data_IF_284018680158
#
_entry.id   IF_284018680158
#
_cell.length_a   1.000
_cell.length_b   1.000
_cell.length_c   1.000
_cell.angle_alpha   90.00
_cell.angle_beta   90.00
_cell.angle_gamma   90.00
#
_symmetry.space_group_name_H-M   'P 1'
#
loop_
_entity.id
_entity.type
_entity.pdbx_description
1 polymer ?
#
# COMPACT_ATOMS: atom_id res chain seq x y z
N UNK A 1 -5.07 55.34 -25.31
CA UNK A 1 -3.84 54.61 -23.89
C UNK A 1 -2.47 55.04 -24.87
N UNK A 2 -2.11 54.60 -26.10
CA UNK A 2 -0.61 55.22 -25.93
C UNK A 2 -0.67 56.74 -27.13
N UNK A 3 -2.19 56.91 -27.96
CA UNK A 3 -2.26 57.28 -28.49
C UNK A 3 -2.19 58.97 -28.12
N UNK A 4 -2.09 59.12 -26.93
CA UNK A 4 -2.33 60.44 -26.14
C UNK A 4 -1.13 60.87 -26.20
N UNK A 5 -0.32 60.14 -25.55
CA UNK A 5 0.93 60.21 -25.22
C UNK A 5 1.84 60.24 -26.53
N UNK A 6 1.30 60.11 -27.71
CA UNK A 6 2.41 60.20 -29.13
C UNK A 6 2.19 61.96 -29.52
N UNK A 7 0.35 62.03 -29.12
CA UNK A 7 -0.03 63.37 -29.52
C UNK A 7 0.66 64.58 -28.79
N UNK A 8 1.19 64.02 -27.37
CA UNK A 8 1.42 65.34 -26.67
C UNK A 8 3.41 64.86 -27.06
N UNK A 9 3.83 64.40 -27.50
CA UNK A 9 4.72 64.57 -27.93
C UNK A 9 5.50 65.22 -29.86
N UNK A 10 4.05 64.69 -30.36
CA UNK A 10 4.06 65.59 -31.55
C UNK A 10 3.63 66.93 -31.34
N UNK A 11 3.41 67.80 -30.05
CA UNK A 11 2.57 68.90 -30.03
C UNK A 11 3.59 69.59 -29.35
N UNK A 12 4.80 69.29 -28.33
CA UNK A 12 5.70 69.45 -27.20
C UNK A 12 6.75 70.59 -28.54
N UNK A 13 7.12 71.59 -27.31
CA UNK A 13 7.83 72.57 -28.26
C UNK A 13 9.19 72.61 -27.49
N UNK A 14 9.43 71.86 -26.17
CA UNK A 14 10.58 71.47 -25.59
C UNK A 14 10.98 70.83 -25.17
N UNK A 15 12.80 70.52 -25.11
CA UNK A 15 12.96 68.89 -25.21
C UNK A 15 12.97 67.72 -23.98
N UNK A 16 12.22 68.43 -22.57
CA UNK A 16 12.25 68.29 -21.98
C UNK A 16 11.02 67.98 -21.46
N UNK A 17 9.81 68.03 -21.89
CA UNK A 17 8.51 67.12 -21.86
C UNK A 17 8.41 66.19 -23.18
N UNK A 18 9.39 66.31 -23.66
CA UNK A 18 8.99 65.18 -25.45
C UNK A 18 10.25 64.16 -24.59
N UNK A 19 10.87 64.39 -23.64
CA UNK A 19 11.55 63.51 -23.29
C UNK A 19 10.84 62.47 -22.22
N UNK A 20 9.89 63.25 -21.49
CA UNK A 20 9.24 62.60 -20.20
C UNK A 20 8.13 61.82 -21.06
N UNK A 21 7.56 62.55 -22.18
CA UNK A 21 6.45 61.78 -22.61
C UNK A 21 6.94 60.53 -23.50
N UNK A 22 8.35 60.64 -23.64
CA UNK A 22 9.00 59.28 -24.66
C UNK A 22 8.96 57.92 -23.64
N UNK A 23 9.86 59.08 -22.30
CA UNK A 23 9.63 57.68 -21.17
C UNK A 23 7.96 57.35 -20.93
N UNK A 24 6.98 57.98 -20.34
CA UNK A 24 6.13 57.37 -19.85
C UNK A 24 5.58 56.49 -21.24
N UNK A 25 5.88 56.86 -22.44
CA UNK A 25 5.00 56.38 -23.34
C UNK A 25 5.89 54.67 -23.62
N UNK A 26 7.08 54.51 -23.21
CA UNK A 26 8.11 53.50 -23.37
C UNK A 26 7.09 52.34 -21.85
N UNK A 27 7.25 53.05 -21.16
CA UNK A 27 6.75 52.67 -19.87
C UNK A 27 5.48 52.00 -19.90
N UNK A 28 4.30 52.71 -20.62
CA UNK A 28 3.14 52.32 -20.85
C UNK A 28 3.25 51.07 -21.77
N UNK A 29 4.00 50.82 -22.81
CA UNK A 29 4.48 50.11 -23.70
C UNK A 29 4.77 48.42 -22.61
N UNK A 30 5.91 48.71 -21.75
CA UNK A 30 5.85 47.75 -20.90
C UNK A 30 5.17 47.44 -19.73
N UNK A 31 4.32 48.16 -19.15
CA UNK A 31 2.59 47.67 -18.62
C UNK A 31 1.71 46.99 -19.68
N UNK A 32 1.57 47.75 -21.00
CA UNK A 32 0.89 46.97 -21.43
C UNK A 32 1.13 45.46 -21.58
N UNK A 33 2.42 45.22 -22.02
CA UNK A 33 3.15 44.09 -22.43
C UNK A 33 2.92 43.04 -21.29
N UNK A 34 3.22 43.66 -20.14
CA UNK A 34 3.12 42.91 -18.91
C UNK A 34 1.85 42.27 -18.36
N UNK A 35 0.71 42.75 -18.59
CA UNK A 35 -0.48 42.46 -18.50
C UNK A 35 -0.93 41.91 -19.68
N UNK A 36 -0.85 41.75 -20.60
CA UNK A 36 -1.82 40.84 -21.78
C UNK A 36 -1.43 39.47 -22.09
N UNK A 37 -1.98 38.30 -21.82
CA UNK A 37 -2.09 37.23 -21.54
C UNK A 37 -1.51 36.60 -22.57
N UNK A 38 -0.91 37.30 -23.88
CA UNK A 38 -0.19 37.06 -25.08
C UNK A 38 1.44 37.22 -25.31
N UNK A 39 1.58 38.14 -24.21
CA UNK A 39 2.57 38.67 -24.16
C UNK A 39 3.60 37.63 -23.83
N UNK A 40 5.03 37.25 -24.20
CA UNK A 40 6.49 36.63 -24.19
C UNK A 40 6.77 36.82 -22.80
N UNK A 41 6.69 37.76 -21.88
CA UNK A 41 6.98 38.03 -20.24
C UNK A 41 5.72 37.27 -19.48
N UNK A 42 4.39 37.29 -20.07
CA UNK A 42 3.29 36.32 -19.58
C UNK A 42 3.35 34.86 -19.72
N UNK A 43 3.98 34.66 -20.70
CA UNK A 43 4.15 33.34 -21.19
C UNK A 43 5.23 32.60 -20.31
N UNK A 44 6.53 33.50 -20.37
CA UNK A 44 7.67 33.09 -19.69
C UNK A 44 7.21 32.66 -18.33
N UNK A 45 6.73 33.65 -17.30
CA UNK A 45 6.48 33.71 -16.14
C UNK A 45 5.46 32.15 -16.03
N UNK A 46 4.57 32.13 -16.63
CA UNK A 46 3.13 30.80 -17.48
C UNK A 46 4.42 29.63 -16.83
N UNK A 47 4.71 29.39 -18.46
CA UNK A 47 6.16 28.59 -18.38
C UNK A 47 7.47 28.36 -17.11
N UNK A 48 7.75 29.06 -16.81
CA UNK A 48 8.62 29.12 -15.40
C UNK A 48 7.69 28.34 -14.27
N UNK A 49 6.45 28.71 -13.91
CA UNK A 49 5.64 27.93 -13.21
C UNK A 49 5.20 26.31 -13.55
N UNK A 50 4.66 26.71 -14.38
CA UNK A 50 4.61 25.09 -14.86
C UNK A 50 5.90 24.11 -14.67
N UNK A 51 7.03 24.39 -14.86
CA UNK A 51 8.49 24.09 -14.67
C UNK A 51 8.58 23.31 -13.29
N UNK A 52 8.41 24.59 -12.57
CA UNK A 52 8.78 23.85 -10.89
C UNK A 52 7.41 22.98 -10.80
N UNK A 53 6.16 23.36 -11.19
CA UNK A 53 4.89 22.30 -10.46
C UNK A 53 5.59 20.96 -11.50
N UNK A 54 5.94 20.93 -12.55
CA UNK A 54 6.55 19.48 -13.41
C UNK A 54 7.45 18.65 -12.13
N UNK A 55 8.52 19.82 -11.88
CA UNK A 55 9.60 19.04 -11.09
C UNK A 55 9.38 18.61 -10.02
N UNK A 56 8.56 19.30 -9.30
CA UNK A 56 7.81 18.76 -7.51
C UNK A 56 7.55 17.23 -8.16
N UNK A 57 7.00 17.26 -9.19
CA UNK A 57 5.72 15.60 -9.58
C UNK A 57 6.57 15.08 -9.71
N UNK A 58 8.05 15.39 -10.90
CA UNK A 58 8.74 14.26 -10.99
C UNK A 58 9.77 13.63 -9.69
N UNK A 59 9.86 14.90 -8.55
CA UNK A 59 10.72 14.18 -7.61
C UNK A 59 9.76 13.31 -6.56
N UNK A 60 8.52 13.87 -6.73
CA UNK A 60 8.07 12.69 -6.17
C UNK A 60 7.44 11.62 -6.65
N UNK A 61 7.41 11.20 -7.84
CA UNK A 61 7.38 10.27 -8.27
C UNK A 61 8.81 9.15 -8.34
N UNK A 62 10.33 10.23 -8.56
CA UNK A 62 11.30 9.80 -7.80
C UNK A 62 11.36 9.10 -6.81
N UNK A 63 11.08 9.62 -5.64
CA UNK A 63 11.18 9.17 -4.43
C UNK A 63 10.19 7.78 -4.16
N UNK A 64 9.01 8.01 -4.85
CA UNK A 64 8.08 6.87 -5.35
C UNK A 64 8.96 5.60 -5.31
N UNK A 65 9.45 5.82 -6.80
CA UNK A 65 10.88 4.76 -7.53
C UNK A 65 11.91 4.46 -6.48
N UNK A 66 12.26 5.26 -5.79
CA UNK A 66 12.91 5.08 -5.03
C UNK A 66 12.92 4.08 -4.14
N UNK A 67 11.76 4.40 -3.14
CA UNK A 67 10.86 3.11 -2.02
C UNK A 67 10.21 2.03 -2.83
N UNK A 68 10.08 1.71 -4.17
CA UNK A 68 10.28 0.57 -5.35
C UNK A 68 11.14 0.00 -4.69
N UNK A 69 12.35 0.71 -5.24
CA UNK A 69 13.44 0.05 -5.11
C UNK A 69 14.12 -0.86 -3.92
N UNK A 70 13.90 0.17 -2.88
CA UNK A 70 14.68 -0.20 -1.85
C UNK A 70 13.61 -1.24 -1.14
N UNK A 71 12.26 -1.75 -1.63
CA UNK A 71 11.37 -2.47 -0.73
C UNK A 71 11.74 -3.83 -1.73
N UNK A 72 12.05 -3.40 -3.53
CA UNK A 72 12.13 -4.52 -4.08
C UNK A 72 13.60 -5.41 -4.13
N UNK A 73 14.43 -4.23 -3.57
CA UNK A 73 16.04 -5.19 -3.54
C UNK A 73 16.03 -6.18 -2.18
N UNK A 74 15.32 -6.41 -1.40
CA UNK A 74 15.12 -6.74 -0.09
C UNK A 74 14.31 -8.23 0.27
N UNK A 75 13.61 -8.68 -1.03
CA UNK A 75 13.08 -9.95 -0.90
C UNK A 75 13.13 -11.08 -1.80
N UNK A 76 14.09 -11.46 -2.03
CA UNK A 76 14.29 -12.46 -2.83
C UNK A 76 13.38 -13.73 -2.32
N UNK A 77 12.92 -14.15 -3.79
CA UNK A 77 11.83 -14.95 -3.32
C UNK A 77 12.13 -16.15 -3.40
N UNK A 78 12.13 -16.86 -1.81
CA UNK A 78 12.36 -18.14 -1.40
C UNK A 78 12.00 -19.40 -1.76
N UNK A 79 12.85 -20.33 -2.53
CA UNK A 79 12.76 -21.55 -3.28
C UNK A 79 12.54 -22.39 -2.69
N UNK A 80 12.23 -24.14 -2.43
CA UNK A 80 12.11 -24.95 -1.92
C UNK A 80 13.44 -25.16 -1.78
N UNK A 81 13.75 -25.38 -0.47
CA UNK A 81 15.28 -26.05 0.00
C UNK A 81 15.32 -27.41 0.33
N UNK A 82 16.35 -28.24 0.09
CA UNK A 82 16.75 -29.43 0.36
C UNK A 82 16.95 -29.33 2.13
N UNK A 83 16.73 -29.84 3.29
CA UNK A 83 16.71 -29.69 4.45
C UNK A 83 17.68 -30.95 4.92
N UNK A 84 17.21 -31.70 4.31
CA UNK A 84 18.39 -33.57 4.69
C UNK A 84 18.53 -34.00 3.62
N UNK A 85 20.13 -34.60 3.56
CA UNK A 85 20.03 -35.34 2.48
C UNK A 85 21.05 -36.47 3.39
N UNK A 86 20.61 -37.75 3.14
CA UNK A 86 21.98 -38.84 3.84
C UNK A 86 22.76 -39.83 2.70
N UNK A 87 23.81 -40.31 2.82
CA UNK A 87 24.57 -40.80 2.10
C UNK A 87 24.20 -42.10 0.98
N UNK A 88 24.43 -42.53 0.24
CA UNK A 88 24.36 -43.37 -0.91
C UNK A 88 24.08 -45.19 -0.18
N UNK A 89 24.71 -44.89 1.36
CA UNK A 89 24.82 -46.83 1.75
C UNK A 89 23.75 -46.57 2.77
N UNK A 90 22.43 -46.75 2.56
CA UNK A 90 21.45 -46.87 3.61
C UNK A 90 21.92 -48.16 4.51
N UNK A 91 22.05 -48.31 5.87
CA UNK A 91 22.48 -49.63 6.84
C UNK A 91 21.18 -50.53 6.78
N UNK A 92 21.61 -51.62 6.45
CA UNK A 92 20.53 -52.92 6.41
C UNK A 92 20.26 -53.74 7.67
N UNK A 93 18.74 -53.28 7.74
CA UNK A 93 18.00 -54.04 8.84
C UNK A 93 17.53 -55.93 7.87
N UNK A 94 17.38 -56.40 9.20
CA UNK A 94 17.04 -57.90 8.58
C UNK A 94 16.12 -58.10 8.26
N UNK A 95 14.83 -58.25 7.65
CA UNK A 95 13.76 -58.42 7.88
C UNK A 95 12.78 -59.75 7.56
N UNK A 96 12.04 -60.56 8.45
CA UNK A 96 11.34 -62.10 8.33
C UNK A 96 10.45 -61.50 7.27
N UNK A 97 9.81 -62.57 6.56
CA UNK A 97 8.77 -62.74 5.81
C UNK A 97 7.48 -62.49 6.49
N UNK A 98 7.74 -63.11 7.85
CA UNK A 98 6.45 -62.99 8.44
C UNK A 98 6.41 -62.24 9.73
N UNK A 99 7.47 -60.86 9.81
CA UNK A 99 7.67 -60.13 10.76
C UNK A 99 6.34 -59.05 10.88
N UNK A 100 5.88 -58.83 11.97
CA UNK A 100 5.04 -57.42 11.83
C UNK A 100 5.61 -56.37 12.07
N UNK A 101 5.02 -55.40 11.99
CA UNK A 101 5.69 -53.96 11.60
C UNK A 101 6.90 -53.35 11.91
N UNK A 102 8.16 -53.62 11.18
CA UNK A 102 8.98 -53.16 11.39
C UNK A 102 9.55 -51.79 11.59
N UNK A 103 10.10 -51.10 12.38
CA UNK A 103 10.10 -49.23 12.33
C UNK A 103 11.60 -49.66 12.14
N UNK A 104 11.92 -49.13 10.64
CA UNK A 104 13.32 -48.80 10.15
C UNK A 104 14.10 -47.46 10.80
N UNK A 105 14.93 -47.60 11.14
CA UNK A 105 15.26 -46.40 12.35
C UNK A 105 16.59 -46.26 11.86
N UNK A 106 17.16 -46.64 10.73
CA UNK A 106 18.86 -46.06 10.06
C UNK A 106 18.69 -44.85 9.26
N UNK A 107 17.12 -44.75 8.68
CA UNK A 107 16.90 -43.77 7.33
C UNK A 107 17.65 -42.45 7.54
N UNK A 108 17.35 -41.84 8.91
CA UNK A 108 18.59 -40.23 9.31
C UNK A 108 19.73 -40.41 9.75
N UNK A 109 20.40 -41.45 9.71
CA UNK A 109 21.84 -42.05 9.77
C UNK A 109 22.79 -41.22 8.71
N UNK A 110 23.86 -40.74 8.95
CA UNK A 110 25.03 -39.97 7.85
C UNK A 110 24.79 -39.37 7.29
N UNK A 111 23.92 -37.96 7.95
CA UNK A 111 23.39 -37.15 7.42
C UNK A 111 24.28 -36.09 6.74
N UNK A 112 24.57 -35.56 5.36
CA UNK A 112 25.25 -35.01 4.99
C UNK A 112 24.55 -33.31 4.84
N UNK A 113 23.61 -32.94 4.46
CA UNK A 113 23.68 -31.87 4.82
C UNK A 113 22.64 -31.83 5.73
N UNK A 114 21.97 -30.66 6.69
CA UNK A 114 20.96 -30.36 7.71
C UNK A 114 20.82 -28.82 7.33
N UNK A 115 19.59 -28.30 7.46
CA UNK A 115 19.57 -27.38 7.38
C UNK A 115 18.72 -27.13 9.71
N UNK A 116 18.96 -26.45 10.73
CA UNK A 116 19.00 -26.71 12.12
C UNK A 116 17.63 -25.41 12.00
N UNK A 117 17.35 -25.10 10.98
CA UNK A 117 15.68 -23.98 10.97
C UNK A 117 14.63 -25.20 10.76
N UNK A 118 14.65 -26.23 10.25
CA UNK A 118 13.78 -26.54 9.55
C UNK A 118 13.73 -28.08 10.18
N UNK A 119 14.96 -28.90 10.48
CA UNK A 119 14.81 -30.57 10.85
C UNK A 119 15.99 -30.67 12.04
N UNK A 120 15.55 -31.54 13.02
CA UNK A 120 16.63 -31.74 13.81
C UNK A 120 16.75 -33.38 13.99
N UNK A 121 18.02 -33.51 14.47
CA UNK A 121 17.76 -35.34 14.42
C UNK A 121 18.30 -35.65 16.08
N UNK A 122 16.92 -36.06 16.97
CA UNK A 122 17.20 -35.93 18.09
C UNK A 122 18.01 -36.77 18.63
N UNK A 123 18.65 -36.36 19.82
CA UNK A 123 19.51 -37.03 20.45
C UNK A 123 18.54 -38.24 21.97
N UNK A 124 18.40 -39.54 22.35
CA UNK A 124 19.76 -40.44 21.75
C UNK A 124 18.95 -41.26 20.87
N UNK A 125 17.95 -40.56 20.29
CA UNK A 125 17.16 -41.79 19.16
C UNK A 125 17.82 -40.73 17.43
N UNK A 126 19.45 -41.07 17.64
CA UNK A 126 19.77 -40.44 16.36
C UNK A 126 19.98 -41.40 15.77
N UNK A 127 18.94 -40.78 14.66
CA UNK A 127 19.41 -41.87 13.08
C UNK A 127 17.62 -42.67 13.18
N UNK A 128 17.00 -42.66 14.20
CA UNK A 128 15.52 -43.41 14.11
C UNK A 128 14.55 -42.37 13.86
N UNK A 129 14.86 -41.01 14.19
CA UNK A 129 13.39 -40.52 14.06
C UNK A 129 14.08 -38.35 13.39
N UNK A 130 13.45 -37.92 12.51
CA UNK A 130 13.41 -36.52 12.31
C UNK A 130 12.36 -35.82 13.19
N UNK A 131 13.03 -35.04 13.74
CA UNK A 131 12.34 -33.63 13.91
C UNK A 131 11.78 -32.85 12.82
N UNK A 132 10.74 -32.14 12.60
CA UNK A 132 10.55 -31.28 11.58
C UNK A 132 9.84 -29.98 12.21
N UNK A 133 10.53 -28.98 12.31
CA UNK A 133 10.62 -27.59 13.01
C UNK A 133 9.44 -27.04 12.86
N UNK A 134 9.02 -26.79 11.67
CA UNK A 134 8.19 -25.62 10.75
C UNK A 134 6.92 -26.40 10.41
N UNK A 135 6.12 -25.57 10.40
CA UNK A 135 4.42 -26.10 9.76
C UNK A 135 4.91 -25.76 8.22
N UNK A 136 4.15 -26.96 7.33
CA UNK A 136 4.94 -26.35 5.94
C UNK A 136 4.35 -27.76 5.05
N UNK A 137 4.56 -27.74 3.86
CA UNK A 137 4.79 -28.70 2.79
C UNK A 137 6.08 -29.02 2.69
N UNK A 138 6.21 -30.30 2.67
CA UNK A 138 7.64 -31.83 2.54
C UNK A 138 7.02 -32.19 1.38
N UNK A 139 8.20 -32.58 0.64
CA UNK A 139 8.99 -33.47 -0.19
C UNK A 139 9.83 -34.58 0.15
N UNK A 140 9.46 -35.69 0.53
CA UNK A 140 11.17 -36.60 0.87
C UNK A 140 11.32 -38.18 -0.44
N UNK A 141 11.99 -38.23 -0.63
CA UNK A 141 12.41 -38.97 -1.17
C UNK A 141 13.90 -39.99 -0.85
N UNK A 142 13.58 -41.10 -1.13
CA UNK A 142 14.68 -41.92 -1.19
C UNK A 142 14.80 -43.30 -1.62
N UNK A 143 15.73 -44.22 -1.81
CA UNK A 143 15.75 -45.81 -2.88
C UNK A 143 15.61 -46.47 -1.78
N UNK A 144 14.48 -47.48 -2.07
CA UNK A 144 14.08 -48.63 -1.09
C UNK A 144 15.15 -49.58 -1.63
N UNK A 145 15.71 -50.30 -1.17
CA UNK A 145 16.96 -51.73 -1.49
C UNK A 145 16.24 -52.94 -0.66
N UNK A 146 16.20 -53.62 -1.31
CA UNK A 146 15.72 -55.02 -1.01
C UNK A 146 17.16 -56.41 -1.61
N UNK A 147 17.76 -56.70 -0.51
CA UNK A 147 19.09 -57.59 -0.75
C UNK A 147 18.73 -59.52 0.14
N UNK A 148 19.20 -60.28 -0.63
CA UNK A 148 19.07 -61.40 -0.28
C UNK A 148 20.37 -62.46 -0.75
N UNK A 149 21.29 -63.13 -0.38
CA UNK A 149 22.04 -64.45 -0.97
C UNK A 149 21.24 -65.22 -1.30
N UNK A 150 21.26 -65.53 -2.86
CA UNK A 150 20.84 -67.05 -3.68
C UNK A 150 19.47 -66.03 -4.83
N UNK A 151 19.61 -65.20 -4.75
CA UNK A 151 18.27 -64.13 -5.61
C UNK A 151 16.65 -63.75 -4.76
N UNK A 152 16.37 -63.52 -5.32
CA UNK A 152 15.10 -62.59 -4.49
C UNK A 152 13.99 -63.53 -5.05
N UNK A 153 12.83 -63.65 -3.82
CA UNK A 153 11.54 -63.83 -4.33
C UNK A 153 10.51 -62.87 -4.89
N UNK A 154 9.37 -62.67 -5.17
CA UNK A 154 8.59 -61.56 -5.33
C UNK A 154 8.29 -61.17 -3.30
N UNK A 155 8.50 -59.70 -3.19
CA UNK A 155 8.70 -58.83 -2.24
C UNK A 155 7.86 -58.20 -2.41
N UNK A 156 6.31 -58.37 -1.67
CA UNK A 156 5.55 -57.30 -1.58
C UNK A 156 5.26 -56.55 -0.34
N UNK A 157 5.90 -54.82 -0.47
CA UNK A 157 6.23 -54.32 0.86
C UNK A 157 4.89 -52.86 0.91
N UNK A 158 5.25 -52.87 2.12
CA UNK A 158 4.16 -51.32 3.01
C UNK A 158 5.17 -50.81 3.46
N UNK A 159 5.13 -49.25 2.62
CA UNK A 159 6.44 -48.24 3.31
C UNK A 159 5.37 -47.06 4.06
N UNK A 160 5.25 -47.22 5.27
CA UNK A 160 4.75 -45.79 5.91
C UNK A 160 5.37 -44.95 6.25
N UNK A 161 5.51 -43.55 6.01
CA UNK A 161 5.85 -42.58 6.78
C UNK A 161 4.82 -42.04 7.76
N UNK A 162 5.24 -42.09 9.10
CA UNK A 162 4.76 -42.22 10.10
C UNK A 162 4.80 -40.58 10.79
N UNK A 163 3.89 -40.19 11.98
CA UNK A 163 4.44 -38.89 12.79
C UNK A 163 3.72 -38.69 13.96
N UNK A 164 4.60 -38.17 14.98
CA UNK A 164 4.06 -37.82 15.96
C UNK A 164 4.32 -36.23 16.35
N UNK A 165 3.81 -36.10 17.54
CA UNK A 165 3.56 -34.80 18.31
C UNK A 165 4.96 -34.64 19.18
N UNK A 166 5.62 -35.82 19.84
CA UNK A 166 6.41 -35.59 20.65
C UNK A 166 6.98 -37.10 20.54
N UNK A 167 8.42 -37.32 20.79
CA UNK A 167 9.99 -38.27 20.26
C UNK A 167 8.98 -39.83 20.57
N UNK A 168 8.49 -40.05 21.92
CA UNK A 168 8.08 -41.41 22.47
C UNK A 168 6.34 -40.94 22.36
N UNK A 169 5.36 -40.62 21.43
CA UNK A 169 4.21 -40.23 21.32
C UNK A 169 3.97 -41.60 20.59
N UNK A 170 2.95 -41.62 20.59
CA UNK A 170 1.89 -42.88 19.27
C UNK A 170 2.48 -41.76 17.64
N UNK A 171 2.98 -42.87 16.69
CA UNK A 171 3.09 -41.99 15.82
C UNK A 171 2.01 -43.40 14.85
N UNK A 172 1.65 -41.60 13.79
CA UNK A 172 0.49 -42.09 13.08
C UNK A 172 0.78 -42.01 11.36
N UNK A 173 0.03 -42.86 10.86
CA UNK A 173 0.42 -42.62 9.29
C UNK A 173 0.19 -41.66 9.05
N UNK A 174 0.80 -40.97 8.04
CA UNK A 174 0.71 -39.63 7.14
C UNK A 174 0.48 -40.38 5.67
N UNK A 175 1.46 -40.93 5.23
CA UNK A 175 1.77 -41.65 4.13
C UNK A 175 1.86 -43.19 3.59
N UNK A 176 1.76 -43.23 2.88
CA UNK A 176 1.85 -45.26 2.51
C UNK A 176 2.21 -45.45 1.47
N UNK A 177 3.17 -46.53 1.13
CA UNK A 177 3.15 -46.70 -0.20
C UNK A 177 2.65 -48.03 -0.67
N UNK A 178 2.77 -49.40 -1.42
CA UNK A 178 2.53 -50.26 -2.23
C UNK A 178 3.76 -50.89 -2.45
N UNK A 179 4.90 -51.00 -2.41
CA UNK A 179 6.05 -51.42 -3.65
C UNK A 179 6.20 -53.13 -3.93
N UNK A 180 6.06 -53.54 -4.92
CA UNK A 180 6.44 -55.05 -5.38
C UNK A 180 7.63 -55.02 -5.93
N UNK A 181 8.42 -55.99 -5.16
CA UNK A 181 9.76 -56.38 -5.68
C UNK A 181 9.94 -57.56 -6.57
N UNK A 182 10.12 -57.79 -7.88
CA UNK A 182 9.90 -59.10 -8.55
C UNK A 182 10.69 -59.90 -8.45
N UNK A 183 10.26 -61.04 -8.27
CA UNK A 183 11.23 -61.96 -8.27
C UNK A 183 12.92 -62.00 -9.23
N UNK A 184 13.59 -62.65 -8.89
CA UNK A 184 15.23 -62.50 -9.73
C UNK A 184 15.92 -63.13 -9.14
N UNK A 185 16.48 -63.63 -9.87
CA UNK A 185 18.40 -64.46 -9.68
C UNK A 185 19.12 -63.28 -9.38
N UNK A 186 19.39 -61.87 -9.24
CA UNK A 186 19.65 -60.70 -8.63
C UNK A 186 19.89 -60.57 -7.13
N UNK A 187 20.83 -60.70 -6.20
CA UNK A 187 21.09 -60.63 -4.97
C UNK A 187 20.37 -58.97 -4.34
N UNK A 188 19.82 -58.73 -5.26
CA UNK A 188 19.35 -57.06 -4.53
C UNK A 188 18.79 -56.63 -5.94
N UNK A 189 17.44 -55.53 -5.29
CA UNK A 189 16.58 -54.94 -6.06
C UNK A 189 16.80 -53.50 -5.21
N UNK A 190 16.61 -52.33 -6.59
CA UNK A 190 16.08 -51.04 -5.69
C UNK A 190 14.66 -50.19 -6.50
N UNK A 191 14.37 -49.55 -5.37
CA UNK A 191 13.13 -48.84 -6.47
C UNK A 191 12.74 -47.14 -5.91
N UNK A 192 12.57 -46.31 -6.07
CA UNK A 192 12.23 -44.85 -5.95
C UNK A 192 11.01 -44.89 -4.72
N UNK A 193 11.03 -44.35 -4.23
CA UNK A 193 10.07 -44.07 -3.30
C UNK A 193 9.59 -42.05 -2.88
N UNK A 194 8.62 -41.83 -3.07
CA UNK A 194 8.54 -40.86 -2.64
C UNK A 194 6.83 -40.06 -1.83
N UNK A 195 7.67 -39.40 -0.99
CA UNK A 195 6.03 -38.68 -0.16
C UNK A 195 6.55 -37.32 -0.01
N UNK A 196 5.02 -36.66 -0.59
CA UNK A 196 4.74 -35.37 -0.93
C UNK A 196 3.39 -35.63 0.81
N UNK A 197 3.86 -34.41 1.35
CA UNK A 197 3.23 -34.72 2.89
C UNK A 197 3.32 -32.99 3.55
N UNK A 198 2.07 -32.72 4.38
CA UNK A 198 2.11 -31.55 5.14
C UNK A 198 1.82 -31.73 6.60
N UNK A 199 2.80 -30.70 7.18
CA UNK A 199 2.84 -31.01 8.83
C UNK A 199 2.13 -29.27 8.80
N UNK A 200 1.57 -29.48 10.52
CA UNK A 200 0.80 -27.92 10.56
C UNK A 200 1.51 -27.70 12.08
N UNK A 201 2.14 -27.81 12.50
CA UNK A 201 3.03 -28.18 13.79
C UNK A 201 4.37 -28.79 13.91
N UNK A 202 5.17 -28.38 14.61
CA UNK A 202 6.37 -29.28 15.04
C UNK A 202 6.47 -30.49 15.43
N UNK A 203 6.77 -31.49 13.98
CA UNK A 203 6.34 -32.83 13.76
C UNK A 203 7.88 -33.76 14.05
N UNK A 204 7.22 -35.19 15.01
CA UNK A 204 8.46 -36.06 14.87
C UNK A 204 7.90 -36.94 13.58
N UNK A 205 8.84 -37.56 12.97
CA UNK A 205 8.38 -38.06 11.39
C UNK A 205 9.69 -39.58 11.65
N UNK A 206 8.91 -40.87 11.05
CA UNK A 206 10.02 -42.06 11.09
C UNK A 206 9.51 -42.54 9.94
N UNK A 207 9.99 -44.04 9.75
CA UNK A 207 9.58 -45.35 8.82
C UNK A 207 9.37 -46.42 9.32
N UNK A 208 7.97 -46.79 9.07
CA UNK A 208 7.33 -48.56 9.51
C UNK A 208 7.54 -48.57 7.65
N UNK A 209 7.64 -50.32 8.04
CA UNK A 209 8.25 -50.85 6.69
C UNK A 209 7.66 -52.13 7.01
N UNK A 210 6.68 -52.92 6.30
CA UNK A 210 5.68 -54.02 6.52
C UNK A 210 6.52 -54.76 5.04
N UNK A 211 6.11 -56.27 5.50
CA UNK A 211 6.34 -57.08 4.26
C UNK A 211 4.83 -57.88 4.18
N UNK A 212 4.16 -57.90 3.24
CA UNK A 212 2.67 -57.81 2.84
C UNK A 212 2.48 -59.23 2.35
N UNK A 213 3.33 -60.70 2.29
CA UNK A 213 3.19 -61.85 1.77
C UNK A 213 4.17 -62.98 3.04
N UNK A 214 3.18 -63.53 3.20
CA UNK A 214 3.41 -64.63 3.80
C UNK A 214 4.12 -65.80 3.95
N UNK A 215 5.73 -65.20 3.66
CA UNK A 215 7.01 -66.33 2.69
C UNK A 215 7.53 -67.13 4.08
N UNK A 216 8.55 -67.77 3.75
CA UNK A 216 9.39 -68.41 4.64
C UNK A 216 10.76 -68.18 4.80
N UNK A 217 11.14 -67.34 5.55
CA UNK A 217 13.21 -66.64 5.37
C UNK A 217 13.23 -65.33 6.08
N UNK A 218 14.49 -65.06 5.12
CA UNK A 218 14.37 -63.54 5.62
C UNK A 218 15.62 -62.77 4.46
N UNK A 219 15.24 -61.51 4.45
CA UNK A 219 15.71 -60.71 3.37
C UNK A 219 16.44 -59.33 4.25
N UNK A 220 16.78 -58.51 3.27
CA UNK A 220 17.45 -57.20 4.08
C UNK A 220 17.20 -56.09 3.18
N UNK A 221 15.81 -54.97 4.36
CA UNK A 221 16.06 -54.02 3.54
C UNK A 221 16.75 -52.63 4.26
N UNK A 222 17.34 -51.98 2.91
CA UNK A 222 17.70 -50.70 3.21
C UNK A 222 17.29 -49.16 2.63
N UNK A 223 16.79 -48.57 3.40
CA UNK A 223 16.72 -47.28 2.18
C UNK A 223 18.06 -46.51 2.57
N UNK A 224 18.15 -46.01 1.25
CA UNK A 224 19.11 -44.95 1.13
C UNK A 224 19.06 -43.59 -0.08
N UNK A 225 20.03 -43.00 -0.19
CA UNK A 225 19.89 -41.34 -0.61
C UNK A 225 18.42 -41.07 -0.42
N UNK A 226 18.15 -40.78 0.86
CA UNK A 226 17.02 -39.87 1.74
C UNK A 226 16.96 -38.70 1.15
N UNK A 227 16.49 -38.28 0.63
CA UNK A 227 16.44 -36.25 0.39
C UNK A 227 14.82 -36.23 0.89
N UNK A 228 15.32 -34.88 1.95
CA UNK A 228 13.75 -33.91 2.39
C UNK A 228 14.38 -32.59 1.98
N UNK A 229 13.29 -32.02 1.36
CA UNK A 229 12.98 -30.64 0.27
C UNK A 229 11.85 -29.76 1.13
N UNK A 230 11.53 -29.17 1.55
CA UNK A 230 10.63 -28.31 2.38
C UNK A 230 10.15 -27.52 0.71
N UNK A 231 9.16 -27.55 0.57
CA UNK A 231 8.37 -27.15 -0.82
C UNK A 231 7.85 -25.72 -0.20
N UNK A 232 7.06 -25.25 1.22
CA UNK A 232 6.47 -24.31 1.74
C UNK A 232 6.57 -24.41 2.65
N UNK A 233 6.59 -23.33 3.36
CA UNK A 233 6.28 -23.21 5.14
C UNK A 233 6.38 -21.63 5.46
N UNK A 234 5.73 -22.13 7.00
CA UNK A 234 4.98 -20.55 7.37
C UNK A 234 6.17 -19.93 7.74
N UNK A 235 5.61 -18.33 6.90
CA UNK A 235 6.62 -17.19 6.74
C UNK A 235 7.65 -17.17 5.09
N UNK A 236 7.04 -18.41 4.33
CA UNK A 236 8.11 -17.85 3.26
C UNK A 236 8.09 -17.27 3.03
N UNK A 237 8.55 -16.31 2.21
CA UNK A 237 8.74 -15.02 1.23
C UNK A 237 8.11 -15.44 -0.14
N UNK A 238 7.42 -15.34 -0.42
CA UNK A 238 6.51 -15.37 -2.09
C UNK A 238 6.63 -14.68 -2.69
N UNK A 239 7.59 -14.69 -3.13
CA UNK A 239 7.78 -13.46 -5.00
C UNK A 239 6.58 -12.71 -5.27
N UNK A 240 5.27 -13.20 -4.74
CA UNK A 240 3.93 -12.74 -5.46
C UNK A 240 3.37 -11.56 -4.19
N UNK A 241 4.75 -10.06 -4.85
CA UNK A 241 4.20 -9.00 -3.83
C UNK A 241 4.45 -7.46 -5.24
N UNK A 242 5.45 -7.92 -6.19
CA UNK A 242 5.41 -6.86 -7.14
C UNK A 242 4.40 -6.47 -7.98
N UNK A 243 2.90 -6.89 -7.56
CA UNK A 243 1.56 -6.62 -7.57
C UNK A 243 0.81 -5.62 -6.34
N UNK A 244 1.03 -6.54 -5.13
CA UNK A 244 0.73 -6.16 -4.02
C UNK A 244 1.75 -5.88 -2.80
N UNK A 245 1.92 -3.93 -2.72
CA UNK A 245 1.92 -3.56 -2.03
C UNK A 245 1.06 -3.32 -1.24
N UNK A 246 0.99 -3.33 0.06
CA UNK A 246 0.12 -3.18 1.21
C UNK A 246 -0.23 -1.42 0.74
N UNK A 247 -1.22 -1.41 0.18
CA UNK A 247 -1.54 -0.12 -0.40
C UNK A 247 -2.17 1.09 1.28
N UNK A 248 -2.18 0.44 2.29
CA UNK A 248 -2.00 1.03 3.42
C UNK A 248 -0.66 1.60 3.65
N UNK A 249 0.49 1.73 2.59
CA UNK A 249 1.81 2.03 3.13
C UNK A 249 1.99 3.49 1.89
N UNK A 250 2.11 4.65 2.79
CA UNK A 250 2.23 6.12 2.48
C UNK A 250 3.53 6.23 1.27
N UNK A 251 3.71 7.15 1.04
CA UNK A 251 4.85 7.71 0.28
C UNK A 251 5.71 7.99 0.76
N UNK A 252 5.40 8.45 2.21
CA UNK A 252 6.14 8.64 3.51
C UNK A 252 6.72 7.18 4.16
N UNK A 253 6.54 6.52 3.67
CA UNK A 253 6.63 4.80 4.72
C UNK A 253 5.38 4.80 6.10
N UNK A 254 5.03 5.90 5.73
CA UNK A 254 3.55 5.71 6.93
C UNK A 254 2.51 4.68 6.45
N UNK A 255 2.63 3.51 7.56
CA UNK A 255 1.72 2.27 7.82
C UNK A 255 0.22 2.99 8.34
N UNK A 256 -0.53 3.03 7.56
CA UNK A 256 -1.98 3.55 7.90
C UNK A 256 -3.03 2.31 8.64
N UNK A 257 -3.88 2.25 9.17
CA UNK A 257 -4.40 1.55 9.92
C UNK A 257 -5.86 0.52 8.73
N UNK A 258 -5.99 0.89 7.99
CA UNK A 258 -6.91 0.69 6.95
C UNK A 258 -6.22 1.38 5.28
N UNK A 259 -7.34 0.44 4.16
CA UNK A 259 -7.20 0.93 3.02
C UNK A 259 -7.52 2.35 2.28
N UNK A 260 -9.09 2.47 3.37
CA UNK A 260 -9.76 3.92 3.23
C UNK A 260 -9.06 4.80 3.69
N UNK A 261 -7.89 4.47 4.59
CA UNK A 261 -7.54 6.29 5.87
C UNK A 261 -5.91 6.50 4.38
N UNK A 262 -5.17 5.29 4.06
CA UNK A 262 -4.29 4.93 2.89
C UNK A 262 -4.63 5.91 1.73
N UNK A 263 -5.77 5.67 1.53
CA UNK A 263 -6.05 6.63 -0.16
C UNK A 263 -6.15 7.59 0.41
N UNK A 264 -7.30 7.83 1.23
CA UNK A 264 -7.71 9.28 1.21
C UNK A 264 -5.95 9.97 2.12
N UNK A 265 -5.15 9.78 3.11
CA UNK A 265 -4.37 10.44 2.50
C UNK A 265 -3.24 10.82 2.01
N UNK A 266 -3.03 9.99 0.81
CA UNK A 266 -2.37 9.64 -0.46
C UNK A 266 -2.68 10.32 -1.52
N UNK A 267 -4.14 9.83 -1.47
CA UNK A 267 -4.65 10.94 -2.82
C UNK A 267 -4.86 12.70 -2.20
N UNK A 268 -3.82 13.05 -2.01
CA UNK A 268 -3.53 14.74 -1.60
C UNK A 268 -4.41 15.39 -2.68
N UNK A 269 -5.80 15.74 -2.82
CA UNK A 269 -6.51 16.15 -3.28
C UNK A 269 -7.99 16.45 -2.89
N UNK A 270 -8.24 16.09 -1.87
CA UNK A 270 -9.34 15.91 -1.22
C UNK A 270 -8.91 17.14 -0.01
N UNK A 271 -9.41 18.64 0.10
CA UNK A 271 -9.13 19.41 1.08
C UNK A 271 -9.88 19.02 2.68
N UNK A 272 -8.17 18.91 3.43
CA UNK A 272 -9.14 19.13 4.66
C UNK A 272 -9.67 20.09 5.28
N UNK A 273 -10.81 19.88 6.06
CA UNK A 273 -11.62 20.79 6.61
C UNK A 273 -10.65 21.84 7.82
N UNK A 274 -10.28 22.70 8.11
CA UNK A 274 -9.52 23.62 8.83
C UNK A 274 -9.82 23.13 10.66
N UNK A 275 -10.98 22.76 10.97
CA UNK A 275 -11.31 22.24 12.34
C UNK A 275 -11.38 21.08 12.26
N UNK A 276 -10.42 20.03 12.69
CA UNK A 276 -10.17 18.79 12.87
C UNK A 276 -10.51 18.22 14.35
N UNK A 277 -10.55 18.81 15.20
CA UNK A 277 -10.25 18.65 16.99
C UNK A 277 -11.18 19.06 17.49
N UNK A 278 -12.42 19.02 17.21
CA UNK A 278 -13.91 19.39 18.03
C UNK A 278 -15.00 18.90 18.53
N UNK A 279 -15.32 18.21 20.04
CA UNK A 279 -16.57 17.83 19.92
C UNK A 279 -18.00 19.10 20.61
N UNK A 280 -17.93 19.55 19.15
CA UNK A 280 -19.24 20.59 19.91
C UNK A 280 -20.40 20.53 19.46
N UNK A 281 -21.61 20.33 20.42
CA UNK A 281 -22.69 19.74 20.24
C UNK A 281 -23.73 20.62 21.27
N UNK A 282 -24.41 21.94 20.59
CA UNK A 282 -25.35 22.68 21.22
C UNK A 282 -26.13 23.44 19.77
N UNK A 283 -27.61 23.19 20.93
CA UNK A 283 -28.48 23.78 20.20
C UNK A 283 -28.77 25.15 20.92
N UNK A 284 -29.17 25.95 20.37
CA UNK A 284 -29.47 27.37 19.85
C UNK A 284 -30.23 27.80 19.67
N UNK A 285 -31.14 28.84 20.08
CA UNK A 285 -32.41 29.28 19.26
C UNK A 285 -33.48 28.21 18.42
N UNK A 286 -33.44 26.82 18.89
CA UNK A 286 -33.86 25.68 17.89
C UNK A 286 -33.12 25.62 16.76
N UNK A 287 -31.47 26.35 16.71
CA UNK A 287 -30.66 25.40 15.55
C UNK A 287 -29.63 24.34 16.22
N UNK A 288 -29.51 22.98 15.64
CA UNK A 288 -28.25 22.31 16.80
C UNK A 288 -27.05 22.74 15.72
N UNK A 289 -25.80 22.88 16.27
CA UNK A 289 -24.74 22.57 15.42
C UNK A 289 -23.99 21.75 16.00
N UNK A 290 -23.38 21.35 15.04
CA UNK A 290 -22.20 19.82 15.56
C UNK A 290 -20.91 19.71 14.79
N UNK A 291 -20.41 19.92 15.77
CA UNK A 291 -18.78 19.69 15.19
C UNK A 291 -18.29 18.49 15.87
N UNK A 292 -18.05 17.86 14.93
CA UNK A 292 -17.31 16.00 15.48
C UNK A 292 -16.16 15.94 14.16
N UNK A 293 -14.73 15.90 15.17
CA UNK A 293 -13.42 15.78 13.74
C UNK A 293 -13.95 16.37 12.48
N UNK A 294 -14.04 16.09 11.39
CA UNK A 294 -13.93 16.72 10.40
C UNK A 294 -15.12 17.06 9.91
N UNK A 295 -16.63 16.64 10.12
CA UNK A 295 -17.57 17.01 10.59
C UNK A 295 -18.20 18.24 11.11
N UNK A 296 -19.08 19.02 10.16
CA UNK A 296 -19.28 20.35 10.49
C UNK A 296 -20.81 20.30 10.22
N UNK A 297 -21.34 20.04 10.97
CA UNK A 297 -23.37 20.73 10.12
C UNK A 297 -23.79 21.37 10.50
N UNK A 298 -24.96 22.36 10.41
CA UNK A 298 -25.74 22.80 11.14
C UNK A 298 -27.29 23.37 10.68
N UNK A 299 -28.28 22.79 11.72
CA UNK A 299 -29.05 21.98 11.34
C UNK A 299 -30.49 22.33 12.22
N UNK A 300 -31.45 22.86 11.69
CA UNK A 300 -32.92 23.07 12.48
C UNK A 300 -33.53 24.21 11.93
N UNK A 301 -34.42 24.93 12.51
CA UNK A 301 -35.55 25.54 12.36
C UNK A 301 -35.66 26.57 13.44
N UNK A 302 -35.32 27.71 13.52
CA UNK A 302 -34.89 28.87 14.84
C UNK A 302 -36.23 29.44 14.97
N UNK A 303 -36.03 29.11 16.29
CA UNK A 303 -37.38 29.85 16.95
C UNK A 303 -37.42 31.15 17.54
N UNK A 304 -36.52 31.64 17.49
CA UNK A 304 -36.52 33.49 17.53
C UNK A 304 -35.36 34.12 16.85
N UNK A 305 -35.27 35.03 16.52
CA UNK A 305 -34.28 35.73 16.19
C UNK A 305 -32.64 36.17 16.89
N UNK A 306 -31.81 35.79 16.92
CA UNK A 306 -30.37 35.81 17.15
C UNK A 306 -29.25 35.55 16.80
N UNK A 307 -28.15 35.03 17.46
CA UNK A 307 -26.61 35.37 16.50
C UNK A 307 -26.03 33.31 17.46
N UNK A 308 -26.00 32.84 16.19
CA UNK A 308 -25.00 31.95 16.85
C UNK A 308 -23.84 31.83 17.11
N UNK A 309 -23.01 32.03 17.92
CA UNK A 309 -21.35 31.91 17.75
C UNK A 309 -20.96 30.46 18.11
N UNK A 310 -19.79 30.77 17.34
CA UNK A 310 -19.05 29.02 17.18
C UNK A 310 -17.94 30.03 17.17
N UNK A 311 -17.11 29.94 18.84
CA UNK A 311 -15.44 30.17 18.64
C UNK A 311 -14.96 28.60 18.89
N UNK A 312 -13.54 29.28 18.36
CA UNK A 312 -12.67 28.57 19.01
C UNK A 312 -12.17 28.89 20.25
N UNK A 313 -12.74 28.02 21.40
CA UNK A 313 -12.26 28.14 22.72
C UNK A 313 -10.81 27.28 23.53
N UNK A 314 -10.25 27.05 22.52
CA UNK A 314 -8.87 26.44 22.97
C UNK A 314 -7.75 26.75 21.98
N UNK A 315 -6.55 27.30 22.83
CA UNK A 315 -5.28 27.91 22.32
C UNK A 315 -4.70 27.13 21.04
N UNK A 316 -4.93 26.00 21.39
CA UNK A 316 -4.16 25.28 20.25
C UNK A 316 -4.39 24.29 19.05
N UNK A 317 -3.90 25.11 18.66
CA UNK A 317 -3.93 24.55 17.09
C UNK A 317 -4.65 25.20 15.66
N UNK A 318 -5.04 26.35 15.57
CA UNK A 318 -5.52 26.73 14.24
C UNK A 318 -4.42 26.84 13.32
N UNK A 319 -4.19 25.64 11.90
CA UNK A 319 -3.56 25.70 11.18
C UNK A 319 -3.67 26.85 9.89
N UNK A 320 -3.92 28.09 11.14
CA UNK A 320 -4.01 29.55 9.71
C UNK A 320 -2.05 29.79 9.83
N UNK A 321 -1.65 29.79 8.78
CA UNK A 321 -0.79 30.00 8.59
C UNK A 321 -1.09 31.92 8.03
N UNK A 322 -0.67 33.11 8.81
CA UNK A 322 -0.48 34.47 8.28
C UNK A 322 -0.78 34.67 7.32
N UNK A 323 -1.47 35.30 6.60
CA UNK A 323 -1.27 35.95 4.81
C UNK A 323 -1.83 35.18 4.53
N UNK A 324 -2.56 33.56 4.50
CA UNK A 324 -2.47 32.85 3.74
C UNK A 324 -4.30 32.74 3.56
N UNK A 325 -4.67 32.74 2.28
CA UNK A 325 -6.11 33.17 1.78
C UNK A 325 -6.39 31.38 1.99
N UNK A 326 -7.99 31.12 2.48
CA UNK A 326 -8.88 30.16 2.66
C UNK A 326 -10.36 30.44 2.17
N UNK A 327 -10.88 29.40 1.28
CA UNK A 327 -11.98 29.30 0.78
C UNK A 327 -13.01 28.75 1.71
N UNK A 328 -14.17 29.15 2.11
CA UNK A 328 -15.33 28.67 2.65
C UNK A 328 -16.24 28.47 2.52
N UNK A 329 -17.04 27.28 1.97
CA UNK A 329 -18.18 27.00 1.59
C UNK A 329 -19.13 26.11 2.58
N UNK A 330 -20.73 26.31 2.03
CA UNK A 330 -21.68 25.34 2.95
C UNK A 330 -22.24 26.42 3.98
N UNK A 331 -21.42 27.61 4.29
CA UNK A 331 -21.91 28.56 5.49
C UNK A 331 -23.20 29.41 4.80
N UNK A 332 -24.29 29.27 6.17
CA UNK A 332 -25.38 30.25 5.41
C UNK A 332 -24.76 31.79 5.05
N UNK A 333 -25.09 32.54 3.41
CA UNK A 333 -24.95 33.54 3.34
C UNK A 333 -25.06 34.93 4.01
N UNK A 334 -23.86 35.53 4.75
CA UNK A 334 -24.13 36.46 5.46
C UNK A 334 -23.60 36.27 7.10
N UNK A 335 -22.70 34.94 6.88
CA UNK A 335 -22.11 34.63 8.03
C UNK A 335 -21.21 35.42 8.10
N UNK A 336 -21.02 36.29 9.98
CA UNK A 336 -20.16 37.19 10.36
C UNK A 336 -18.42 36.31 10.41
N UNK A 337 -17.24 36.72 10.02
CA UNK A 337 -16.42 36.02 10.55
C UNK A 337 -15.45 37.04 10.99
N UNK A 338 -14.81 36.84 12.38
CA UNK A 338 -14.19 37.31 13.32
C UNK A 338 -12.70 37.05 13.73
N UNK A 339 -11.72 37.69 13.06
CA UNK A 339 -10.27 37.32 13.73
C UNK A 339 -9.93 37.97 15.19
N UNK A 340 -9.45 37.08 15.97
CA UNK A 340 -8.77 37.54 17.02
C UNK A 340 -8.14 37.86 17.18
N UNK A 341 -6.85 38.55 18.14
CA UNK A 341 -5.69 38.52 18.73
C UNK A 341 -6.03 38.47 20.08
N UNK A 342 -4.77 38.37 20.71
CA UNK A 342 -4.53 38.36 22.24
C UNK A 342 -4.76 39.76 22.76
N UNK A 343 -4.94 40.83 21.74
CA UNK A 343 -5.30 42.46 22.36
C UNK A 343 -6.54 42.60 21.72
N UNK A 344 -7.42 41.71 20.69
CA UNK A 344 -8.56 42.43 20.23
C UNK A 344 -8.79 41.49 19.27
N UNK A 345 -9.79 42.19 18.34
CA UNK A 345 -10.11 42.31 16.95
C UNK A 345 -9.10 42.65 15.65
N UNK A 346 -8.81 41.55 15.15
CA UNK A 346 -7.63 41.56 14.23
C UNK A 346 -8.55 42.65 12.90
N UNK A 347 -9.54 41.56 12.40
CA UNK A 347 -10.60 42.07 11.22
C UNK A 347 -11.81 41.23 11.10
N UNK A 348 -12.80 41.92 11.00
CA UNK A 348 -13.95 41.52 10.49
C UNK A 348 -14.75 41.37 9.11
N UNK A 349 -14.99 40.45 8.91
CA UNK A 349 -15.59 40.01 7.03
C UNK A 349 -16.60 39.15 7.37
N UNK A 350 -17.36 39.13 6.03
CA UNK A 350 -18.85 38.40 6.27
C UNK A 350 -18.91 37.83 4.71
N UNK A 351 -19.06 36.40 4.88
CA UNK A 351 -19.30 35.37 3.87
C UNK A 351 -20.40 35.43 3.14
N UNK A 352 -20.18 35.70 2.00
CA UNK A 352 -21.61 35.70 1.07
C UNK A 352 -21.22 34.87 -0.26
N UNK A 353 -22.53 34.74 -0.96
CA UNK A 353 -22.40 33.52 -1.97
C UNK A 353 -21.03 33.63 -2.91
N UNK A 354 -21.21 35.34 -3.26
CA UNK A 354 -20.32 36.16 -4.42
C UNK A 354 -18.51 35.97 -3.57
N UNK A 355 -18.49 36.41 -1.97
CA UNK A 355 -17.40 36.41 -1.83
C UNK A 355 -17.30 35.42 -0.26
N UNK A 356 -16.63 34.13 -0.58
CA UNK A 356 -16.46 33.00 0.24
C UNK A 356 -14.95 33.22 0.52
N UNK A 357 -14.24 34.22 -0.08
CA UNK A 357 -12.50 33.99 0.63
C UNK A 357 -12.30 34.62 1.97
N UNK A 358 -11.62 34.40 2.56
CA UNK A 358 -11.02 34.93 3.76
C UNK A 358 -9.72 34.73 4.08
N UNK A 359 -8.86 35.83 4.13
CA UNK A 359 -7.20 36.18 4.08
C UNK A 359 -6.94 36.32 5.61
N UNK A 360 -6.14 35.33 6.72
CA UNK A 360 -5.80 35.35 7.98
C UNK A 360 -5.29 36.31 7.77
N UNK A 361 -5.37 37.54 9.15
CA UNK A 361 -4.36 38.41 9.42
C UNK A 361 -3.28 38.44 10.06
N UNK A 362 -2.69 39.25 10.00
CA UNK A 362 -1.30 39.67 10.91
C UNK A 362 -1.61 39.48 12.50
N UNK A 363 -1.46 38.63 12.85
CA UNK A 363 -1.41 38.33 14.33
C UNK A 363 -2.93 37.78 14.98
N UNK A 364 -3.90 37.36 13.63
CA UNK A 364 -4.84 36.66 14.24
C UNK A 364 -4.69 35.88 14.85
N UNK A 365 -5.14 34.90 16.10
CA UNK A 365 -5.22 34.11 17.05
C UNK A 365 -6.07 33.19 17.06
N UNK A 366 -7.28 33.71 16.74
CA UNK A 366 -8.32 32.88 17.07
C UNK A 366 -9.52 33.45 15.56
N UNK A 367 -10.42 32.76 15.21
CA UNK A 367 -11.53 32.80 14.58
C UNK A 367 -12.56 32.61 15.19
N UNK A 368 -13.88 33.53 14.70
CA UNK A 368 -15.24 33.38 15.75
C UNK A 368 -16.11 33.48 14.44
N UNK A 369 -16.94 32.24 14.43
CA UNK A 369 -18.04 32.45 13.30
C UNK A 369 -19.35 32.94 13.80
N UNK A 370 -20.01 33.81 13.35
CA UNK A 370 -21.39 34.16 13.81
C UNK A 370 -22.70 34.17 12.67
N UNK A 371 -23.09 32.91 12.98
CA UNK A 371 -24.61 32.80 12.22
C UNK A 371 -25.60 33.73 12.13
N UNK A 372 -25.94 34.66 11.83
CA UNK A 372 -27.03 35.40 12.51
C UNK A 372 -28.82 34.44 11.78
N UNK A 373 -29.59 34.49 12.42
CA UNK A 373 -30.69 33.84 12.48
C UNK A 373 -31.93 34.36 12.56
N UNK A 374 -33.09 34.39 12.15
CA UNK A 374 -33.93 34.78 12.13
C UNK A 374 -35.75 33.78 12.39
N UNK A 375 -35.81 34.35 13.07
CA UNK A 375 -37.45 33.48 13.32
C UNK A 375 -38.25 33.00 12.39
N UNK A 376 -38.28 32.00 12.21
CA UNK A 376 -38.70 30.43 11.36
C UNK A 376 -37.75 30.14 10.16
N UNK A 377 -36.58 30.54 10.12
CA UNK A 377 -35.64 30.21 9.53
C UNK A 377 -35.00 28.86 9.65
N UNK A 378 -35.11 28.43 8.36
CA UNK A 378 -34.77 27.02 8.29
C UNK A 378 -33.71 26.89 7.57
N UNK A 379 -31.96 26.02 8.55
CA UNK A 379 -30.90 25.93 8.15
C UNK A 379 -30.61 24.41 8.02
N UNK A 380 -29.98 23.87 6.56
CA UNK A 380 -30.03 22.41 6.97
C UNK A 380 -28.36 22.42 5.75
N UNK A 381 -27.55 22.66 6.46
CA UNK A 381 -25.85 22.37 6.24
C UNK A 381 -25.63 21.06 7.05
N UNK A 382 -25.72 20.04 6.37
CA UNK A 382 -25.25 18.69 7.34
C UNK A 382 -23.97 18.39 5.80
N UNK A 383 -22.71 18.50 6.93
CA UNK A 383 -21.29 17.71 6.18
C UNK A 383 -21.10 18.60 4.84
N UNK A 384 -21.47 19.66 4.46
CA UNK A 384 -21.21 20.71 3.41
C UNK A 384 -20.17 21.87 3.90
N UNK A 385 -19.86 22.25 5.32
CA UNK A 385 -19.52 23.26 5.52
C UNK A 385 -17.78 22.75 5.82
N UNK A 386 -17.15 23.26 4.76
CA UNK A 386 -15.87 23.37 4.74
C UNK A 386 -14.85 25.08 4.81
N UNK A 387 -14.08 24.82 5.22
CA UNK A 387 -12.81 26.06 5.47
C UNK A 387 -11.42 25.57 4.93
N UNK A 388 -11.17 25.54 3.56
CA UNK A 388 -10.11 24.84 2.77
C UNK A 388 -8.84 25.96 2.57
N UNK A 389 -7.59 25.40 2.35
CA UNK A 389 -6.60 26.25 1.60
C UNK A 389 -6.64 26.55 0.08
N UNK A 390 -7.79 25.73 -0.87
CA UNK A 390 -7.56 25.58 -2.13
C UNK A 390 -8.83 25.69 -2.15
N UNK A 391 -9.53 26.28 -3.81
CA UNK A 391 -10.85 26.83 -4.11
C UNK A 391 -11.55 25.51 -4.04
N UNK A 392 -12.72 24.84 -3.87
CA UNK A 392 -13.05 23.79 -4.56
C UNK A 392 -13.90 24.35 -5.74
N UNK A 393 -13.80 24.14 -6.92
CA UNK A 393 -14.12 23.88 -8.43
C UNK A 393 -15.10 22.79 -7.65
N UNK A 394 -16.99 23.59 -7.94
CA UNK A 394 -18.00 23.08 -8.20
C UNK A 394 -17.60 21.79 -9.20
N UNK A 395 -18.53 20.81 -8.76
CA UNK A 395 -18.38 19.69 -9.99
C UNK A 395 -19.38 19.86 -11.61
N UNK A 396 -20.00 20.99 -11.66
CA UNK A 396 -20.48 22.09 -13.00
C UNK A 396 -18.81 22.32 -13.58
N UNK A 397 -18.15 23.36 -12.63
CA UNK A 397 -16.71 23.62 -13.20
C UNK A 397 -15.71 23.08 -13.74
N UNK A 398 -15.94 21.66 -12.73
CA UNK A 398 -15.07 20.61 -13.09
C UNK A 398 -14.95 20.38 -14.74
N UNK A 399 -16.50 19.89 -14.69
CA UNK A 399 -16.73 18.99 -16.33
C UNK A 399 -16.70 20.44 -17.12
N UNK A 400 -16.92 21.64 -16.91
CA UNK A 400 -16.86 22.66 -17.93
C UNK A 400 -15.32 22.62 -17.98
N UNK A 401 -14.71 22.83 -17.42
CA UNK A 401 -12.85 22.39 -17.59
C UNK A 401 -12.78 21.22 -18.50
N UNK A 402 -12.98 19.94 -18.00
CA UNK A 402 -12.98 18.74 -18.38
C UNK A 402 -13.42 18.98 -19.90
N UNK A 403 -14.30 19.13 -20.04
CA UNK A 403 -15.12 19.74 -21.94
C UNK A 403 -14.15 20.52 -22.34
N UNK A 404 -13.12 21.57 -21.82
CA UNK A 404 -12.65 22.56 -22.72
C UNK A 404 -11.42 21.76 -22.96
N UNK A 405 -10.71 21.00 -21.90
CA UNK A 405 -9.24 19.83 -22.30
C UNK A 405 -10.08 19.05 -23.83
N UNK A 406 -11.22 18.36 -23.08
CA UNK A 406 -11.65 17.56 -24.24
C UNK A 406 -11.72 18.22 -25.52
N UNK A 407 -12.23 19.61 -25.74
CA UNK A 407 -12.21 20.46 -27.11
C UNK A 407 -10.27 20.26 -27.63
N UNK A 408 -9.53 21.07 -26.70
CA UNK A 408 -8.23 21.26 -27.33
C UNK A 408 -7.73 19.86 -27.96
N UNK A 409 -7.72 18.57 -26.96
CA UNK A 409 -7.66 17.44 -27.92
C UNK A 409 -8.11 16.59 -28.61
N UNK A 410 -9.32 17.10 -28.97
CA UNK A 410 -10.09 16.92 -30.55
C UNK A 410 -9.54 17.93 -31.43
N UNK A 411 -8.79 19.10 -31.24
CA UNK A 411 -8.39 19.58 -32.14
C UNK A 411 -7.03 19.37 -32.70
N UNK A 412 -6.30 19.12 -31.46
CA UNK A 412 -5.09 17.95 -32.03
C UNK A 412 -4.91 16.96 -32.53
N UNK A 413 -6.14 16.13 -32.18
CA UNK A 413 -6.27 15.24 -32.94
C UNK A 413 -6.67 15.06 -34.53
N UNK A 414 -7.56 16.68 -34.76
CA UNK A 414 -7.48 16.32 -36.48
C UNK A 414 -6.75 17.16 -36.68
N UNK A 415 -5.81 18.15 -35.90
CA UNK A 415 -4.36 18.36 -36.78
C UNK A 415 -3.74 17.10 -37.54
N UNK A 416 -3.43 15.70 -36.35
CA UNK A 416 -2.63 14.80 -36.51
C UNK A 416 -3.03 13.99 -37.75
N UNK A 417 -4.02 13.73 -38.35
CA UNK A 417 -5.33 13.39 -38.93
C UNK A 417 -5.14 13.75 -40.34
N UNK A 418 -5.29 14.86 -40.51
CA UNK A 418 -5.13 16.20 -41.66
C UNK A 418 -3.53 16.41 -41.97
N UNK A 419 -2.42 16.15 -41.04
CA UNK A 419 -1.28 16.22 -41.61
C UNK A 419 -1.17 15.70 -42.70
N UNK A 420 -0.20 16.20 -43.76
CA UNK A 420 -0.17 15.63 -45.25
C UNK A 420 1.19 14.73 -44.75
N UNK A 421 0.86 13.25 -45.24
CA UNK A 421 1.95 12.45 -45.23
C UNK A 421 2.90 12.75 -46.63
N UNK A 422 4.46 12.83 -45.61
CA UNK A 422 5.69 13.37 -46.36
C UNK A 422 5.87 11.44 -47.31
N UNK A 423 5.40 12.01 -48.20
CA UNK A 423 5.80 10.95 -49.67
C UNK A 423 7.34 10.87 -49.39
N UNK A 424 7.80 9.59 -49.36
CA UNK A 424 8.90 9.39 -49.76
C UNK A 424 9.06 8.82 -51.09
#
# INVERSE_FOLDING_TARGET
MISNYLKKIKEAIYGEEVRSSIHDAIEQCYKDATGHPDSVAAVVLGLSKEIVERKTDVDTERKRIDNLIAAGTAQTQEIGKTILSTSINGTSVAMSYLAADVVYDKMFNNVLSKDDDFITIPYPQQGYVAKLLKPGLYHMKFVARVSRTGGLPEVPMRIVLQSAASLDGNYEAIKTEYLVFPATSSTSLQRNVEFTFAINQLTYIKLLVTNVVDGSGSFNFSAADCQITVIDWAGKLCGSMQEVVDARIGEDGTKYSNLGEAIRNQAQGIPGNLFPRMNYNHTIYGITTILKGREFSITGTATENGLIEIANELITTVGMENGKTYFVYGFPSGTIVTFLSETGTCEETQITDANNKLTVPDGARTIVLNVVVKYKDVLNYTGTIKICNRESKTYQEQINELSTKIDAMQEIITKIVTAPQRRQ
#
